data_IF_750880305535
#
_entry.id   IF_750880305535
#
_cell.length_a   1.000
_cell.length_b   1.000
_cell.length_c   1.000
_cell.angle_alpha   90.00
_cell.angle_beta   90.00
_cell.angle_gamma   90.00
#
_symmetry.space_group_name_H-M   'P 1'
#
loop_
_entity.id
_entity.type
_entity.pdbx_description
1 polymer ?
#
# COMPACT_ATOMS: atom_id res chain seq x y z
N UNK A 1 3.95 14.39 14.07
CA UNK A 1 2.95 13.45 14.68
C UNK A 1 2.23 12.71 14.26
N UNK A 2 1.67 11.92 12.77
CA UNK A 2 0.60 11.48 12.67
C UNK A 2 -0.32 10.21 13.00
N UNK A 3 -1.24 11.31 13.61
CA UNK A 3 -2.58 10.61 14.01
C UNK A 3 -3.39 9.15 14.09
N UNK A 4 -2.81 8.13 14.09
CA UNK A 4 -2.85 6.98 13.60
C UNK A 4 -4.31 6.38 13.90
N UNK A 5 -5.12 7.23 14.85
CA UNK A 5 -6.66 6.85 15.45
C UNK A 5 -7.62 7.15 14.29
N UNK A 6 -6.81 7.70 12.92
CA UNK A 6 -8.70 7.88 12.13
C UNK A 6 -8.59 6.55 11.36
N UNK A 7 -8.73 5.43 11.99
CA UNK A 7 -8.32 4.38 11.28
C UNK A 7 -9.61 3.36 12.22
N UNK A 8 -11.20 3.39 12.19
CA UNK A 8 -12.17 2.49 11.96
C UNK A 8 -13.10 2.43 11.21
N UNK A 9 -13.74 1.40 10.84
CA UNK A 9 -14.69 0.56 9.77
C UNK A 9 -15.77 1.52 9.90
N UNK A 10 -16.52 2.31 9.25
CA UNK A 10 -17.86 2.80 9.46
C UNK A 10 -17.79 4.27 9.77
N UNK A 11 -18.51 5.17 8.96
CA UNK A 11 -18.32 6.42 8.82
C UNK A 11 -17.13 7.27 8.16
N UNK A 12 -17.52 7.51 6.73
CA UNK A 12 -16.74 8.22 6.38
C UNK A 12 -15.74 8.09 5.80
N UNK A 13 -15.67 7.21 4.88
CA UNK A 13 -14.79 6.82 4.08
C UNK A 13 -13.24 7.71 3.89
N UNK A 14 -12.01 7.34 4.21
CA UNK A 14 -10.49 7.08 4.03
C UNK A 14 -9.66 8.40 3.08
N UNK A 15 -9.91 9.60 4.18
CA UNK A 15 -9.52 10.59 3.53
C UNK A 15 -7.74 10.42 3.00
N UNK A 16 -7.02 9.86 3.40
CA UNK A 16 -5.46 9.93 3.52
C UNK A 16 -4.97 8.50 2.37
N UNK A 17 -5.95 7.65 2.12
CA UNK A 17 -5.34 6.40 1.26
C UNK A 17 -5.50 6.94 -0.17
N UNK A 18 -7.37 7.79 -0.07
CA UNK A 18 -7.59 8.80 -1.80
C UNK A 18 -6.49 9.45 -1.53
N UNK A 19 -6.20 10.61 -0.80
CA UNK A 19 -5.41 12.09 -0.99
C UNK A 19 -4.13 11.49 -1.27
N UNK A 20 -3.26 10.13 -1.37
CA UNK A 20 -2.22 9.27 -1.31
C UNK A 20 -2.16 9.17 -2.87
N UNK A 21 -3.63 8.42 -3.12
CA UNK A 21 -3.38 8.21 -4.88
C UNK A 21 -3.97 9.38 -5.62
N UNK A 22 -4.66 10.55 -4.99
CA UNK A 22 -4.61 11.62 -5.87
C UNK A 22 -3.09 12.85 -6.29
N UNK A 23 -2.60 12.36 -5.02
CA UNK A 23 -0.85 12.81 -5.52
C UNK A 23 0.01 12.04 -6.29
N UNK A 24 0.72 13.13 -7.20
CA UNK A 24 1.39 12.05 -8.01
C UNK A 24 2.52 11.38 -7.60
N UNK A 25 2.43 10.01 -7.34
CA UNK A 25 3.43 9.31 -7.02
C UNK A 25 4.66 9.30 -7.92
N UNK A 26 5.58 10.63 -7.72
CA UNK A 26 6.26 11.08 -8.46
C UNK A 26 7.95 9.81 -8.27
N UNK A 27 8.52 9.35 -8.88
CA UNK A 27 9.42 8.03 -9.07
C UNK A 27 10.87 8.79 -7.93
N UNK A 28 10.93 9.75 -8.16
CA UNK A 28 11.77 10.69 -7.30
C UNK A 28 11.97 10.21 -6.02
N UNK A 29 12.46 9.52 -5.45
CA UNK A 29 12.67 8.71 -4.25
C UNK A 29 12.48 9.25 -2.73
N UNK A 30 11.91 10.80 -2.96
CA UNK A 30 11.48 12.01 -1.85
C UNK A 30 10.21 10.85 -0.82
N UNK A 31 8.89 10.17 -1.89
CA UNK A 31 7.97 9.89 -1.23
C UNK A 31 8.29 8.71 -0.51
N UNK A 32 9.25 7.70 -0.85
CA UNK A 32 10.32 6.43 -0.27
C UNK A 32 10.51 6.94 0.79
N UNK A 33 11.64 8.13 0.42
CA UNK A 33 12.18 8.36 1.87
C UNK A 33 11.26 8.94 2.92
N UNK A 34 9.91 9.95 2.76
CA UNK A 34 9.39 10.15 3.75
C UNK A 34 8.80 9.04 4.23
N UNK A 35 8.30 8.30 4.11
CA UNK A 35 7.51 7.01 4.21
C UNK A 35 8.59 5.89 5.12
N UNK A 36 9.75 5.77 4.40
CA UNK A 36 10.49 5.50 5.40
C UNK A 36 11.16 5.61 6.63
N UNK A 37 11.15 7.46 6.21
CA UNK A 37 11.43 8.19 8.00
C UNK A 37 10.32 8.36 8.90
N UNK A 38 9.25 8.39 8.54
CA UNK A 38 8.02 8.76 9.33
C UNK A 38 6.89 7.82 9.78
N UNK A 39 6.98 6.36 8.77
CA UNK A 39 6.28 5.02 9.27
C UNK A 39 6.71 4.19 9.68
N UNK A 40 5.84 3.53 10.85
CA UNK A 40 6.37 1.89 11.04
C UNK A 40 6.17 0.95 10.08
N UNK A 41 6.85 -0.38 10.28
CA UNK A 41 6.80 -1.40 9.67
C UNK A 41 4.96 -1.79 9.59
N UNK A 42 4.87 -1.88 10.74
CA UNK A 42 3.44 -1.88 10.79
C UNK A 42 2.26 -1.04 10.53
N UNK A 43 3.07 0.65 10.56
CA UNK A 43 1.35 1.27 9.73
C UNK A 43 1.74 0.58 8.29
N UNK A 44 3.21 0.64 7.74
CA UNK A 44 3.26 0.72 6.28
C UNK A 44 2.66 -1.08 6.22
N UNK A 45 2.78 -1.68 6.85
CA UNK A 45 2.22 -3.41 6.27
C UNK A 45 0.57 -3.19 6.74
N UNK A 46 -0.24 -2.10 7.14
CA UNK A 46 -1.30 -1.55 7.37
C UNK A 46 -1.92 -1.02 6.17
N UNK A 47 -1.37 -0.23 5.84
CA UNK A 47 -1.22 0.41 4.04
C UNK A 47 -1.81 -0.65 2.84
N UNK A 48 -0.47 -1.54 2.85
CA UNK A 48 -0.41 -2.79 1.92
C UNK A 48 -1.55 -3.44 1.69
N UNK A 49 -2.19 -4.08 3.10
CA UNK A 49 -3.05 -4.65 3.00
C UNK A 49 -4.72 -3.96 2.95
N UNK A 50 -4.29 -2.51 3.34
CA UNK A 50 -5.78 -1.85 2.64
C UNK A 50 -5.30 -1.76 1.16
N UNK A 51 -4.67 -1.42 0.33
CA UNK A 51 -4.63 -1.43 -0.97
C UNK A 51 -5.02 -2.96 -1.85
N UNK A 52 -4.81 -3.97 -0.95
CA UNK A 52 -5.08 -4.99 -1.37
C UNK A 52 -6.33 -5.28 -1.11
N UNK A 53 -6.96 -4.58 -0.49
CA UNK A 53 -8.80 -4.47 -0.55
C UNK A 53 -9.22 -3.79 -1.54
N UNK A 54 -8.46 -2.46 -1.58
CA UNK A 54 -8.67 -2.01 -3.35
C UNK A 54 -8.80 -2.06 -4.69
N UNK A 55 -7.65 -3.31 -4.19
CA UNK A 55 -7.87 -3.80 -5.47
C UNK A 55 -9.20 -4.80 -5.67
N UNK A 56 -9.26 -5.42 -4.99
CA UNK A 56 -10.45 -6.56 -4.51
C UNK A 56 -12.15 -5.82 -4.88
N UNK A 57 -11.99 -4.41 -4.49
CA UNK A 57 -13.20 -3.62 -5.36
C UNK A 57 -13.25 -3.07 -6.22
N UNK A 58 -12.25 -3.58 -7.17
CA UNK A 58 -13.00 -3.37 -8.45
C UNK A 58 -12.61 -2.14 -9.17
N UNK A 59 -12.03 -1.36 -8.49
CA UNK A 59 -11.92 0.39 -9.14
C UNK A 59 -11.22 -0.07 -10.59
N UNK A 60 -11.40 1.48 -11.49
CA UNK A 60 -10.87 1.90 -12.52
C UNK A 60 -9.50 1.39 -12.92
N UNK A 61 -9.21 0.99 -13.99
CA UNK A 61 -7.86 0.60 -14.51
C UNK A 61 -7.03 2.12 -13.83
N UNK A 62 -7.40 2.97 -14.17
CA UNK A 62 -6.58 4.32 -13.51
C UNK A 62 -6.18 4.44 -12.06
N UNK A 63 -7.29 3.80 -11.84
CA UNK A 63 -7.28 3.78 -9.90
C UNK A 63 -6.18 2.32 -9.55
N UNK A 64 -6.39 1.29 -10.79
CA UNK A 64 -5.53 0.24 -10.31
C UNK A 64 -3.64 0.34 -10.47
N UNK A 65 -3.70 1.20 -11.74
CA UNK A 65 -2.42 1.98 -12.06
C UNK A 65 -2.02 2.71 -10.60
N UNK A 66 -2.43 3.58 -9.88
CA UNK A 66 -2.52 3.94 -8.95
C UNK A 66 -1.77 3.60 -7.85
N UNK A 67 -2.63 2.49 -7.75
CA UNK A 67 -2.66 1.39 -6.11
C UNK A 67 -1.20 0.65 -6.60
N UNK A 68 -1.11 0.19 -7.64
CA UNK A 68 0.05 -0.55 -8.09
C UNK A 68 1.33 0.47 -7.50
N UNK A 69 1.62 1.76 -8.18
CA UNK A 69 2.27 2.48 -7.80
C UNK A 69 2.86 2.61 -6.73
N UNK A 70 1.45 2.84 -5.96
CA UNK A 70 2.32 3.29 -4.01
C UNK A 70 2.26 2.06 -3.52
N UNK A 71 1.72 1.04 -3.83
CA UNK A 71 1.94 -0.54 -3.33
C UNK A 71 3.36 -0.72 -3.60
N UNK A 72 4.20 -0.43 -4.48
CA UNK A 72 5.54 -0.13 -4.69
C UNK A 72 6.21 0.37 -4.28
N UNK A 73 5.96 1.66 -4.09
CA UNK A 73 6.89 2.74 -2.62
C UNK A 73 7.05 1.46 -1.32
N UNK A 74 5.52 1.60 -1.21
CA UNK A 74 5.46 1.20 0.28
C UNK A 74 6.33 -0.02 0.12
N UNK A 75 6.15 -0.97 -0.63
CA UNK A 75 7.19 -2.47 -0.30
C UNK A 75 8.42 -1.42 -0.46
N UNK A 76 9.30 -0.97 -1.42
CA UNK A 76 10.24 -0.28 -1.62
C UNK A 76 10.88 0.53 -0.54
N UNK A 77 9.93 0.91 0.37
CA UNK A 77 10.56 1.92 1.73
C UNK A 77 10.70 1.18 2.71
N UNK A 78 10.46 -0.14 2.69
CA UNK A 78 10.65 -1.19 4.12
C UNK A 78 10.92 -2.26 3.29
N UNK A 79 11.06 -3.12 2.80
CA UNK A 79 12.15 -4.25 2.06
C UNK A 79 12.49 -4.47 2.98
N UNK A 80 13.90 -4.24 3.59
CA UNK A 80 14.96 -4.70 4.18
C UNK A 80 14.75 -4.44 5.83
N UNK A 81 13.39 -3.92 5.95
CA UNK A 81 12.92 -4.23 7.77
C UNK A 81 11.89 -4.92 7.89
N UNK A 82 10.94 -5.44 6.62
CA UNK A 82 10.12 -6.39 6.86
C UNK A 82 10.60 -7.64 6.74
N UNK A 83 12.00 -8.19 6.01
CA UNK A 83 12.58 -9.39 6.28
C UNK A 83 12.86 -9.86 7.68
N UNK A 84 12.88 -9.03 8.69
CA UNK A 84 12.65 -9.13 10.28
C UNK A 84 12.15 -8.97 11.16
N UNK A 85 10.40 -9.02 10.54
CA UNK A 85 9.36 -8.34 11.07
C UNK A 85 8.74 -9.69 10.77
N UNK A 86 8.13 -10.78 11.36
CA UNK A 86 7.64 -11.96 11.46
C UNK A 86 5.88 -11.59 10.88
N UNK A 87 5.50 -10.22 12.02
CA UNK A 87 3.72 -10.02 11.53
C UNK A 87 3.91 -9.46 10.41
N UNK A 88 4.81 -8.83 10.11
CA UNK A 88 5.21 -7.98 8.20
C UNK A 88 5.05 -9.08 7.00
N UNK A 89 5.66 -10.27 7.71
CA UNK A 89 5.67 -11.36 6.00
C UNK A 89 4.10 -12.00 6.11
N UNK A 90 2.98 -12.06 6.58
CA UNK A 90 1.78 -12.73 6.08
C UNK A 90 1.37 -11.38 5.42
N UNK A 91 1.46 -10.32 5.49
CA UNK A 91 0.49 -9.30 4.63
C UNK A 91 1.42 -9.40 3.24
N UNK A 92 2.68 -8.80 3.24
CA UNK A 92 3.60 -8.83 1.96
C UNK A 92 3.15 -10.07 1.32
N UNK A 93 3.40 -11.36 1.87
CA UNK A 93 2.91 -12.80 1.28
C UNK A 93 1.36 -12.47 0.56
N UNK A 94 0.85 -11.90 1.31
CA UNK A 94 -0.75 -11.26 0.52
C UNK A 94 -0.60 -10.69 -0.37
N UNK A 95 0.31 -9.50 -0.39
CA UNK A 95 0.37 -8.84 -1.26
C UNK A 95 0.84 -9.28 -2.80
N UNK A 96 2.07 -10.10 -2.37
CA UNK A 96 2.76 -11.23 -3.61
C UNK A 96 1.41 -11.87 -4.32
N UNK A 97 0.63 -12.60 -3.77
CA UNK A 97 -0.13 -13.33 -3.92
C UNK A 97 -1.06 -12.37 -5.21
N UNK A 98 -1.54 -11.11 -4.34
CA UNK A 98 -2.46 -10.70 -5.29
C UNK A 98 -1.67 -9.90 -6.58
N UNK A 99 -0.55 -9.69 -6.67
CA UNK A 99 -0.13 -9.43 -7.54
C UNK A 99 -0.03 -10.06 -8.71
N UNK A 100 0.34 -11.29 -8.16
CA UNK A 100 0.73 -12.46 -8.46
C UNK A 100 -0.96 -12.85 -9.51
N UNK A 101 -1.78 -13.11 -8.91
CA UNK A 101 -3.28 -13.44 -9.29
C UNK A 101 -3.63 -12.21 -10.64
N UNK A 102 -3.51 -10.74 -10.28
CA UNK A 102 -3.60 -9.43 -11.35
C UNK A 102 -2.78 -10.16 -12.43
N UNK A 103 -1.37 -10.44 -12.63
CA UNK A 103 -0.59 -10.53 -13.48
C UNK A 103 -1.53 -12.08 -14.32
N UNK A 104 -1.37 -12.80 -13.60
CA UNK A 104 -1.91 -14.17 -14.03
C UNK A 104 -3.50 -13.92 -15.06
N UNK A 105 -4.45 -12.75 -14.50
CA UNK A 105 -5.51 -12.51 -15.12
C UNK A 105 -5.26 -11.70 -16.44
N UNK A 106 -4.13 -10.96 -16.08
CA UNK A 106 -4.00 -10.10 -17.65
C UNK A 106 -3.31 -10.87 -19.00
N UNK A 107 -2.76 -11.96 -18.06
CA UNK A 107 -2.08 -13.17 -19.32
C UNK A 107 -2.69 -14.11 -19.77
N UNK A 108 -4.00 -14.06 -18.96
CA UNK A 108 -4.91 -15.22 -19.67
C UNK A 108 -6.42 -15.02 -21.07
#
# INVERSE_FOLDING_TARGET
>A
MIDVHFFRPGTGKSCLLLALLEKPVNSSGGLRRAISQNLTEFEVATLIERLIFFIYEKESEQTLDKVLNLLRVLIDSHSLRFIWDEQCHEKLQKAASVVTDLVSAFFS
#
